data_IF_613199983783
#
_entry.id   IF_613199983783
#
_cell.length_a   1.000
_cell.length_b   1.000
_cell.length_c   1.000
_cell.angle_alpha   90.00
_cell.angle_beta   90.00
_cell.angle_gamma   90.00
#
_symmetry.space_group_name_H-M   'P 1'
#
loop_
_entity.id
_entity.type
_entity.pdbx_description
1 polymer ?
#
# COMPACT_ATOMS: atom_id res chain seq x y z
N UNK A 1 32.67 6.93 -2.17
CA UNK A 1 31.34 6.75 -3.02
C UNK A 1 30.46 5.72 -2.29
N UNK A 2 29.36 6.45 -1.79
CA UNK A 2 28.57 5.83 -1.55
C UNK A 2 27.25 5.50 -2.18
N UNK A 3 27.23 4.34 -2.32
CA UNK A 3 26.09 3.63 -3.21
C UNK A 3 24.86 3.89 -2.11
N UNK A 4 23.64 4.66 -2.37
CA UNK A 4 22.79 4.44 -1.92
C UNK A 4 21.73 3.99 -2.45
N UNK A 5 20.74 3.12 -2.10
CA UNK A 5 19.25 2.98 -2.70
C UNK A 5 17.91 3.62 -1.89
N UNK A 6 17.61 4.09 -3.03
CA UNK A 6 16.03 4.95 -2.54
C UNK A 6 15.46 4.07 -3.11
N UNK A 7 14.05 4.01 -2.54
CA UNK A 7 12.83 3.32 -2.18
C UNK A 7 11.80 4.82 -2.15
N UNK A 8 11.46 4.64 -3.27
CA UNK A 8 10.34 6.13 -3.50
C UNK A 8 9.15 5.41 -3.52
N UNK A 9 7.62 5.51 -2.72
CA UNK A 9 6.33 4.91 -3.31
C UNK A 9 5.23 6.20 -3.44
N UNK A 10 4.33 6.39 -4.33
CA UNK A 10 3.17 6.48 -4.81
C UNK A 10 2.15 5.53 -4.02
N UNK A 11 1.39 6.50 -3.63
CA UNK A 11 0.01 5.61 -3.17
C UNK A 11 -0.75 6.48 -4.20
N UNK A 12 -2.02 5.56 -5.06
CA UNK A 12 -3.11 5.97 -5.45
C UNK A 12 -4.16 5.78 -5.01
N UNK A 13 -5.20 6.51 -4.08
CA UNK A 13 -6.41 5.59 -3.42
C UNK A 13 -7.56 6.17 -4.52
N UNK A 14 -7.98 5.32 -4.83
CA UNK A 14 -9.58 6.05 -6.14
C UNK A 14 -10.62 5.43 -5.15
N UNK A 15 -11.80 6.15 -4.84
CA UNK A 15 -13.62 6.16 -4.28
C UNK A 15 -13.89 6.04 -5.48
N UNK A 16 -14.85 4.77 -5.70
CA UNK A 16 -15.87 5.03 -6.52
C UNK A 16 -17.39 4.33 -5.98
N UNK A 17 -18.26 5.27 -6.44
CA UNK A 17 -19.92 4.96 -5.81
C UNK A 17 -20.60 5.19 -6.50
N UNK A 18 -21.93 3.82 -7.04
CA UNK A 18 -22.35 3.51 -7.99
C UNK A 18 -21.72 3.37 -9.40
N UNK A 19 -20.23 3.10 -9.53
CA UNK A 19 -19.64 3.10 -10.89
C UNK A 19 -19.32 3.85 -11.51
N UNK A 20 -18.75 4.96 -10.40
CA UNK A 20 -18.35 6.23 -10.83
C UNK A 20 -17.62 6.76 -10.22
N UNK A 21 -16.54 7.40 -10.76
CA UNK A 21 -14.97 7.57 -9.77
C UNK A 21 -15.66 9.22 -9.33
N UNK A 22 -15.10 8.77 -7.57
CA UNK A 22 -15.82 10.40 -7.02
C UNK A 22 -14.47 10.94 -6.57
N UNK A 23 -13.46 10.21 -6.26
CA UNK A 23 -12.26 11.11 -5.51
C UNK A 23 -11.60 10.00 -5.56
N UNK A 24 -9.91 10.92 -5.65
CA UNK A 24 -8.84 10.08 -5.49
C UNK A 24 -7.64 10.73 -4.96
N UNK A 25 -6.94 10.35 -4.15
CA UNK A 25 -6.26 10.63 -2.60
C UNK A 25 -4.39 10.19 -3.55
N UNK A 26 -3.81 11.35 -3.29
CA UNK A 26 -2.54 10.80 -3.59
C UNK A 26 -1.53 10.95 -2.68
N UNK A 27 -0.18 9.99 -2.07
CA UNK A 27 0.56 9.88 -1.08
C UNK A 27 1.72 9.19 -0.81
N UNK A 28 2.49 9.20 0.09
CA UNK A 28 3.87 8.58 0.09
C UNK A 28 3.90 8.15 1.25
N UNK A 29 4.56 6.67 1.12
CA UNK A 29 4.30 6.31 2.22
C UNK A 29 5.92 5.90 3.03
N UNK A 30 5.85 5.48 4.19
CA UNK A 30 7.27 5.00 5.02
C UNK A 30 7.18 3.62 5.02
N UNK A 31 8.79 3.24 4.55
CA UNK A 31 9.06 1.86 4.84
C UNK A 31 9.05 1.09 6.10
N UNK A 32 8.95 0.20 6.69
CA UNK A 32 9.13 0.19 8.04
C UNK A 32 10.95 -0.28 8.25
N UNK A 33 11.16 -0.65 9.65
CA UNK A 33 12.24 -1.09 9.49
C UNK A 33 12.22 -2.63 9.19
N UNK A 34 11.18 -3.54 9.86
CA UNK A 34 10.93 -4.59 9.79
C UNK A 34 11.17 -5.08 7.73
N UNK A 35 10.37 -4.07 7.36
CA UNK A 35 10.05 -4.44 5.85
C UNK A 35 11.68 -4.55 5.08
N UNK A 36 12.15 -3.30 5.63
CA UNK A 36 13.79 -3.46 4.81
C UNK A 36 14.20 -4.50 5.46
N UNK A 37 14.53 -5.26 6.65
CA UNK A 37 15.12 -6.03 6.81
C UNK A 37 14.35 -7.27 6.16
N UNK A 38 13.47 -6.96 5.95
CA UNK A 38 12.56 -8.81 5.29
C UNK A 38 13.24 -8.26 3.97
N UNK A 39 13.64 -7.58 2.78
CA UNK A 39 14.27 -7.08 1.81
C UNK A 39 15.64 -6.88 1.86
N UNK A 40 16.39 -6.91 2.71
CA UNK A 40 17.60 -7.32 2.95
C UNK A 40 17.76 -8.89 2.88
N UNK A 41 16.78 -9.80 3.48
CA UNK A 41 16.80 -10.91 4.15
C UNK A 41 16.62 -11.74 2.57
N UNK A 42 15.52 -11.10 1.96
CA UNK A 42 15.26 -11.87 0.25
C UNK A 42 16.32 -11.37 -0.27
N UNK A 43 17.23 -10.83 -0.65
CA UNK A 43 18.49 -10.35 -0.74
C UNK A 43 19.63 -11.39 -0.59
N UNK A 44 19.59 -11.77 0.44
CA UNK A 44 20.78 -12.59 1.12
C UNK A 44 20.51 -13.85 0.95
N UNK A 45 18.95 -13.87 -0.25
CA UNK A 45 18.91 -15.69 0.37
C UNK A 45 18.14 -16.50 1.22
N UNK A 46 17.41 -15.97 2.22
CA UNK A 46 17.36 -16.20 3.64
C UNK A 46 15.69 -16.60 3.04
N UNK A 47 15.30 -16.57 2.29
CA UNK A 47 13.95 -16.56 2.07
C UNK A 47 13.20 -15.72 2.45
N UNK A 48 12.00 -15.43 2.09
CA UNK A 48 10.92 -14.52 2.54
C UNK A 48 9.57 -14.73 1.77
N UNK A 49 8.44 -14.08 2.03
CA UNK A 49 7.34 -14.10 1.98
C UNK A 49 6.96 -12.61 1.10
N UNK A 50 6.96 -12.56 -0.05
CA UNK A 50 6.72 -10.81 -0.49
C UNK A 50 5.57 -10.59 0.17
N UNK A 51 5.05 -9.27 -0.10
CA UNK A 51 4.14 -8.27 -0.21
C UNK A 51 2.92 -8.97 -1.09
N UNK A 52 2.29 -9.45 -0.13
CA UNK A 52 0.57 -10.11 -0.28
C UNK A 52 -0.67 -9.39 -0.04
N UNK A 53 -0.91 -8.65 1.02
CA UNK A 53 -1.94 -7.97 1.11
C UNK A 53 -1.93 -7.16 1.48
N UNK A 54 -2.80 -6.02 1.81
CA UNK A 54 -2.78 -4.28 2.05
C UNK A 54 -4.30 -4.60 3.11
N UNK A 55 -3.81 -4.07 4.01
CA UNK A 55 -4.48 -3.61 5.40
C UNK A 55 -5.33 -2.17 5.09
N UNK A 56 -6.51 -2.08 5.89
CA UNK A 56 -7.22 -0.98 5.59
C UNK A 56 -6.99 0.10 6.99
N UNK A 57 -6.94 0.66 7.67
CA UNK A 57 -6.83 1.09 9.09
C UNK A 57 -8.00 2.24 8.68
N UNK A 58 -8.36 2.33 10.08
CA UNK A 58 -9.41 3.67 10.56
C UNK A 58 -9.05 5.01 10.94
N UNK A 59 -9.64 5.41 11.35
CA UNK A 59 -9.08 7.23 12.25
C UNK A 59 -8.61 6.57 13.82
N UNK A 60 -9.09 5.50 14.48
CA UNK A 60 -8.59 5.66 15.38
C UNK A 60 -7.07 4.62 15.80
N UNK A 61 -6.90 3.97 14.25
CA UNK A 61 -5.42 3.65 14.31
C UNK A 61 -6.18 1.99 14.28
N UNK A 62 -7.24 1.34 13.92
CA UNK A 62 -7.78 -0.17 14.30
C UNK A 62 -7.82 -0.50 12.76
N UNK A 63 -6.85 -1.64 12.46
CA UNK A 63 -7.06 -2.46 11.21
C UNK A 63 -8.58 -3.10 10.86
N UNK A 64 -9.08 -2.74 10.11
CA UNK A 64 -10.42 -2.47 9.37
C UNK A 64 -10.89 -3.99 8.45
N UNK A 65 -9.92 -3.62 7.55
CA UNK A 65 -9.93 -4.93 6.52
C UNK A 65 -8.42 -5.13 5.95
N UNK A 66 -8.16 -6.60 5.63
CA UNK A 66 -6.58 -6.70 4.88
C UNK A 66 -7.34 -7.64 4.01
N UNK A 67 -6.98 -7.16 2.97
CA UNK A 67 -6.86 -8.13 1.72
C UNK A 67 -6.10 -8.40 0.83
N UNK A 68 -6.31 -9.49 0.19
CA UNK A 68 -5.48 -9.95 -0.52
C UNK A 68 -5.06 -9.37 -2.14
N UNK A 69 -3.67 -8.62 -2.34
CA UNK A 69 -3.22 -7.88 -3.72
C UNK A 69 -3.55 -8.76 -4.94
N UNK A 70 -4.39 -7.77 -5.71
CA UNK A 70 -5.11 -8.41 -7.07
C UNK A 70 -4.50 -8.58 -7.92
N UNK A 71 -3.05 -7.57 -8.07
CA UNK A 71 -2.61 -7.63 -9.21
C UNK A 71 -0.50 -6.63 -9.03
N UNK A 72 0.13 -7.67 -9.41
CA UNK A 72 1.24 -6.82 -9.53
C UNK A 72 1.81 -6.95 -11.06
N UNK A 73 1.91 -5.75 -11.16
CA UNK A 73 2.70 -5.19 -12.14
C UNK A 73 3.87 -4.60 -12.61
N UNK A 74 4.89 -4.85 -13.55
CA UNK A 74 6.13 -4.59 -13.66
C UNK A 74 5.89 -3.72 -15.06
N UNK A 75 5.65 -2.33 -15.22
CA UNK A 75 5.39 -1.26 -16.25
C UNK A 75 6.24 -1.79 -17.03
N UNK A 76 7.20 -2.12 -18.08
CA UNK A 76 7.92 -1.97 -18.84
C UNK A 76 8.58 -0.23 -19.40
N UNK A 77 7.78 0.62 -19.04
CA UNK A 77 7.99 1.88 -19.50
C UNK A 77 9.09 2.16 -17.98
N UNK A 78 8.58 1.87 -17.16
CA UNK A 78 9.11 2.06 -15.81
C UNK A 78 10.00 0.84 -15.15
N UNK A 79 10.96 0.25 -15.73
CA UNK A 79 11.16 -1.23 -14.90
C UNK A 79 11.82 -1.10 -13.93
N UNK A 80 12.51 -0.54 -13.19
CA UNK A 80 12.60 -0.38 -11.81
C UNK A 80 11.72 0.18 -10.32
N UNK A 81 10.12 -0.26 -11.10
CA UNK A 81 9.25 0.42 -10.26
C UNK A 81 8.21 -1.26 -10.33
N UNK A 82 7.60 -1.67 -9.31
CA UNK A 82 6.41 -2.46 -9.28
C UNK A 82 4.93 -2.06 -8.47
N UNK A 83 3.94 -2.70 -8.98
CA UNK A 83 2.63 -1.98 -8.88
C UNK A 83 2.05 -2.51 -8.34
N UNK A 84 1.36 -2.98 -6.65
CA UNK A 84 0.41 -3.46 -5.89
C UNK A 84 -0.70 -2.92 -6.19
N UNK A 85 -1.98 -3.57 -6.87
CA UNK A 85 -2.89 -3.47 -6.59
C UNK A 85 -4.27 -4.00 -5.77
N UNK A 86 -5.24 -3.87 -5.30
CA UNK A 86 -5.72 -4.46 -4.24
C UNK A 86 -7.12 -3.59 -4.27
N UNK A 87 -8.37 -3.76 -4.27
CA UNK A 87 -9.73 -3.80 -4.16
C UNK A 87 -10.47 -4.16 -3.34
N UNK A 88 -10.96 -3.18 -2.34
CA UNK A 88 -11.92 -3.03 -1.77
C UNK A 88 -13.77 -2.86 -1.93
N UNK A 89 -14.22 -4.22 -1.73
CA UNK A 89 -15.68 -4.20 -2.37
C UNK A 89 -16.42 -3.54 -1.49
N UNK A 90 -17.73 -3.33 -2.16
CA UNK A 90 -18.95 -2.65 -1.79
C UNK A 90 -18.98 -3.38 -0.16
N UNK A 91 -19.12 -4.86 -0.30
CA UNK A 91 -19.12 -5.51 1.18
C UNK A 91 -18.03 -6.02 1.78
N UNK A 92 -17.67 -5.20 2.90
CA UNK A 92 -15.89 -5.21 3.02
C UNK A 92 -16.43 -5.19 5.24
N UNK A 93 -15.45 -5.88 5.59
CA UNK A 93 -15.43 -5.77 6.58
C UNK A 93 -15.09 -4.11 7.58
N UNK A 94 -14.79 -3.74 6.54
CA UNK A 94 -14.30 -1.89 6.88
C UNK A 94 -15.71 -0.78 6.45
N UNK A 95 -16.40 -1.45 5.97
CA UNK A 95 -18.08 -0.77 6.44
C UNK A 95 -18.50 0.09 7.74
N UNK A 96 -18.57 1.06 7.34
CA UNK A 96 -18.99 1.94 8.32
C UNK A 96 -17.88 2.30 9.17
N UNK A 97 -16.97 2.60 9.08
CA UNK A 97 -15.22 3.32 9.72
C UNK A 97 -15.19 4.20 8.41
N UNK A 98 -14.38 5.15 8.99
CA UNK A 98 -13.32 5.93 8.13
C UNK A 98 -12.10 5.68 7.98
N UNK A 99 -11.48 5.32 6.78
CA UNK A 99 -10.47 5.19 6.47
C UNK A 99 -8.69 6.30 6.28
N UNK A 100 -8.39 5.92 6.85
CA UNK A 100 -6.87 6.70 6.65
C UNK A 100 -5.81 6.68 6.30
N UNK A 101 -5.78 5.37 6.58
CA UNK A 101 -4.34 4.48 6.24
C UNK A 101 -4.27 3.14 5.91
N UNK A 102 -3.61 2.66 5.16
CA UNK A 102 -2.87 1.73 4.47
C UNK A 102 -1.75 1.28 4.70
N UNK A 103 -1.63 -0.22 5.04
CA UNK A 103 -0.23 -1.20 5.29
C UNK A 103 -0.03 -2.08 4.47
N UNK A 104 1.11 -2.41 4.40
CA UNK A 104 1.37 -3.53 3.15
C UNK A 104 2.18 -4.76 3.80
N UNK A 105 1.47 -5.86 4.41
CA UNK A 105 1.86 -7.22 4.65
C UNK A 105 2.14 -7.89 3.66
N UNK A 106 3.01 -9.01 4.32
CA UNK A 106 3.18 -10.17 3.69
C UNK A 106 1.92 -11.74 4.13
N UNK A 107 0.84 -11.57 4.84
CA UNK A 107 0.24 -12.05 5.66
C UNK A 107 -0.85 -11.93 5.56
N UNK A 108 -2.17 -12.62 5.56
CA UNK A 108 -3.14 -12.52 5.93
C UNK A 108 -3.42 -12.45 6.91
N UNK A 109 -3.24 -12.58 8.35
CA UNK A 109 -2.84 -12.03 10.15
C UNK A 109 -1.48 -11.93 9.67
N UNK A 110 -1.35 -11.12 11.04
CA UNK A 110 0.42 -11.39 11.75
C UNK A 110 1.25 -10.63 10.50
N UNK A 111 2.13 -11.35 10.19
CA UNK A 111 3.44 -11.20 9.46
C UNK A 111 4.41 -10.09 9.55
N UNK A 112 4.92 -9.45 8.43
CA UNK A 112 6.31 -8.21 8.41
C UNK A 112 4.63 -7.18 7.72
N UNK A 113 4.64 -5.86 8.40
CA UNK A 113 4.50 -4.72 7.92
C UNK A 113 5.36 -3.97 7.03
N UNK A 114 5.60 -3.76 6.00
CA UNK A 114 6.32 -3.87 4.80
C UNK A 114 6.58 -2.06 5.01
N UNK A 115 5.36 -1.49 4.62
CA UNK A 115 5.43 -0.22 4.83
C UNK A 115 3.85 0.11 4.94
N UNK A 116 4.09 1.67 5.53
CA UNK A 116 2.56 2.75 5.62
C UNK A 116 2.60 4.17 5.19
N UNK A 117 1.30 4.15 4.58
CA UNK A 117 1.22 5.44 4.02
C UNK A 117 -0.11 5.94 4.58
N UNK A 118 -0.26 7.17 5.21
CA UNK A 118 -1.63 7.89 5.72
C UNK A 118 -2.03 8.73 4.31
N UNK A 119 -2.69 8.15 3.94
CA UNK A 119 -3.49 8.57 2.29
C UNK A 119 -4.18 10.08 2.27
N UNK A 120 -5.01 10.09 3.79
CA UNK A 120 -5.42 11.63 4.02
C UNK A 120 -5.12 12.17 5.44
N UNK A 121 -4.03 12.88 5.39
CA UNK A 121 -4.25 12.95 6.92
C UNK A 121 -4.57 14.44 7.27
N UNK A 122 -4.98 15.24 6.29
CA UNK A 122 -6.02 16.47 6.21
C UNK A 122 -7.23 16.39 6.51
N UNK A 123 -8.05 15.81 6.21
CA UNK A 123 -9.84 15.71 5.94
C UNK A 123 -10.39 14.44 6.52
N UNK A 124 -9.64 14.00 7.21
CA UNK A 124 -10.59 12.66 8.07
C UNK A 124 -10.62 11.80 7.72
N UNK A 125 -10.34 11.02 5.97
CA UNK A 125 -10.54 10.20 5.86
C UNK A 125 -11.27 9.88 4.85
N UNK A 126 -11.94 8.25 4.44
CA UNK A 126 -12.89 8.06 3.42
C UNK A 126 -13.48 7.22 4.62
N UNK A 127 -15.14 7.78 4.22
CA UNK A 127 -15.91 6.85 4.74
C UNK A 127 -15.89 5.43 4.07
N UNK A 128 -15.91 4.39 4.76
CA UNK A 128 -16.32 3.17 3.41
C UNK A 128 -17.60 2.46 4.20
N UNK A 129 -18.40 2.73 3.06
CA UNK A 129 -19.88 2.11 3.24
C UNK A 129 -20.18 0.85 2.33
N UNK A 130 -21.43 0.06 2.38
CA UNK A 130 -21.79 -0.38 1.22
C UNK A 130 -22.03 -0.12 -0.04
N UNK A 131 -22.18 0.97 -0.33
CA UNK A 131 -22.37 1.87 -1.74
C UNK A 131 -21.32 2.23 -2.47
N UNK A 132 -20.12 2.12 -1.46
CA UNK A 132 -18.90 2.54 -2.52
C UNK A 132 -17.70 1.39 -2.48
N UNK A 133 -17.33 1.84 -3.65
CA UNK A 133 -15.63 1.03 -3.37
C UNK A 133 -14.26 1.49 -3.62
N UNK A 134 -13.29 1.23 -3.10
CA UNK A 134 -12.21 1.96 -3.16
C UNK A 134 -11.20 0.44 -3.35
N UNK A 135 -10.17 1.89 -4.63
CA UNK A 135 -9.27 0.84 -4.92
C UNK A 135 -7.81 1.58 -4.29
N UNK A 136 -6.78 0.79 -3.93
CA UNK A 136 -5.24 1.27 -4.15
C UNK A 136 -4.22 0.63 -5.39
N UNK A 137 -3.87 1.43 -5.90
CA UNK A 137 -2.60 1.34 -6.76
C UNK A 137 -1.37 1.69 -5.58
N UNK A 138 -0.50 0.89 -5.19
CA UNK A 138 0.69 1.02 -4.67
C UNK A 138 2.43 0.95 -5.28
N UNK A 139 2.29 1.83 -5.92
CA UNK A 139 3.92 1.76 -6.32
C UNK A 139 5.30 2.06 -5.53
N UNK A 140 6.04 0.97 -5.64
CA UNK A 140 7.48 1.05 -5.29
C UNK A 140 8.68 1.17 -6.37
N UNK A 141 9.22 2.47 -6.09
CA UNK A 141 10.44 2.71 -7.67
C UNK A 141 11.21 2.36 -6.46
N UNK A 142 12.38 1.70 -7.21
CA UNK A 142 13.85 1.57 -6.58
C UNK A 142 14.78 2.81 -7.67
N UNK A 143 15.47 3.62 -6.81
CA UNK A 143 16.92 4.10 -7.73
C UNK A 143 18.00 3.85 -6.76
N UNK A 144 18.97 4.43 -7.47
CA UNK A 144 20.41 4.76 -7.07
C UNK A 144 20.47 5.99 -7.06
N UNK A 145 20.36 6.57 -5.25
CA UNK A 145 20.48 8.05 -4.75
C UNK A 145 22.01 8.36 -4.88
N UNK A 146 22.72 7.44 -4.80
CA UNK A 146 24.25 7.67 -4.26
C UNK A 146 25.10 8.76 -5.50
N UNK A 147 24.39 9.69 -6.26
CA UNK A 147 25.53 10.02 -7.48
C UNK A 147 26.82 10.42 -7.02
N UNK A 148 27.48 9.76 -8.69
CA UNK A 148 28.76 9.84 -8.35
C UNK A 148 29.57 10.77 -7.67
#
# INVERSE_FOLDING_TARGET
>A
MKDTLIVRDNVVVDVWDGGKHVKTYRSHNTWKPDGLRALRDWLAGNGGVPITHIAWVDNAGVERARDIVTQRYINPAAPESIMFRQYLPSASSANGYTLTTIRAYNAQTGGTMFAESVFDPFYGGVAKTANNQITVQWIHSFSNGGGA
#
